data_IF_001802177203
#
_entry.id   IF_001802177203
#
_cell.length_a   1.000
_cell.length_b   1.000
_cell.length_c   1.000
_cell.angle_alpha   90.00
_cell.angle_beta   90.00
_cell.angle_gamma   90.00
#
_symmetry.space_group_name_H-M   'P 1'
#
loop_
_entity.id
_entity.type
_entity.pdbx_description
1 polymer ?
#
# COMPACT_ATOMS: atom_id res chain seq x y z
N UNK A 1 14.61 30.16 11.07
CA UNK A 1 15.11 28.94 11.94
C UNK A 1 13.92 27.89 11.95
N UNK A 2 14.04 27.03 11.26
CA UNK A 2 12.60 25.68 11.27
C UNK A 2 13.41 24.62 12.44
N UNK A 3 12.09 24.53 13.38
CA UNK A 3 12.25 23.47 14.44
C UNK A 3 12.32 21.98 13.84
N UNK A 4 13.49 21.33 13.99
CA UNK A 4 13.62 19.87 13.52
C UNK A 4 12.68 19.46 14.08
N UNK A 5 11.57 18.56 13.79
CA UNK A 5 10.81 18.09 14.95
C UNK A 5 11.46 16.46 14.73
N UNK A 6 12.18 15.96 15.85
CA UNK A 6 12.86 15.15 16.14
C UNK A 6 13.06 14.19 17.21
N UNK A 7 11.63 14.49 17.76
CA UNK A 7 10.83 13.83 18.82
C UNK A 7 9.75 13.50 18.68
N UNK A 8 9.88 12.04 18.30
CA UNK A 8 8.75 11.44 18.08
C UNK A 8 7.65 10.29 19.15
N UNK A 9 8.26 10.96 20.09
CA UNK A 9 8.06 10.42 21.62
C UNK A 9 6.24 10.73 21.79
N UNK A 10 5.69 11.71 21.43
CA UNK A 10 4.61 12.17 21.02
C UNK A 10 3.55 10.58 20.59
N UNK A 11 4.10 10.59 19.92
CA UNK A 11 3.43 9.62 18.49
C UNK A 11 3.81 8.42 18.88
N UNK A 12 4.35 7.76 20.17
CA UNK A 12 4.35 6.67 20.96
C UNK A 12 5.73 5.73 19.93
N UNK A 13 6.58 6.63 19.66
CA UNK A 13 7.89 6.37 18.79
C UNK A 13 8.89 6.56 20.09
N UNK A 14 9.91 5.17 20.96
CA UNK A 14 10.91 5.96 21.34
C UNK A 14 12.55 5.18 20.29
N UNK A 15 12.99 6.34 20.70
CA UNK A 15 14.34 6.56 19.81
C UNK A 15 15.57 6.23 20.48
N UNK A 16 16.53 5.27 20.30
CA UNK A 16 18.05 4.78 20.70
C UNK A 16 19.13 5.36 19.93
N UNK A 17 19.42 6.47 19.69
CA UNK A 17 20.33 6.81 19.39
C UNK A 17 20.90 7.78 18.12
N UNK A 18 21.24 8.16 17.35
CA UNK A 18 21.74 9.06 16.39
C UNK A 18 20.94 8.61 14.98
N UNK A 19 19.36 8.28 15.10
CA UNK A 19 18.31 8.20 14.26
C UNK A 19 17.50 7.05 14.14
N UNK A 20 16.27 6.97 13.96
CA UNK A 20 15.42 6.44 13.81
C UNK A 20 15.60 4.60 13.18
N UNK A 21 16.28 3.76 14.14
CA UNK A 21 17.04 2.30 14.19
C UNK A 21 15.85 1.63 14.53
N UNK A 22 14.68 1.83 15.23
CA UNK A 22 13.81 1.10 15.95
C UNK A 22 12.15 1.71 15.83
N UNK A 23 11.11 1.32 15.72
CA UNK A 23 9.86 1.76 15.72
C UNK A 23 9.19 0.86 16.70
N UNK A 24 8.65 1.52 17.89
CA UNK A 24 7.26 0.68 18.63
C UNK A 24 6.14 1.44 18.14
N UNK A 25 5.00 0.36 17.63
CA UNK A 25 3.49 0.91 17.93
C UNK A 25 3.28 0.29 18.86
N UNK A 26 3.01 1.17 20.00
CA UNK A 26 2.45 1.26 21.34
C UNK A 26 1.14 1.39 21.19
N UNK A 27 0.55 1.66 20.08
CA UNK A 27 -1.27 1.88 19.75
C UNK A 27 -1.83 0.16 20.10
N UNK A 28 -3.09 0.71 19.89
CA UNK A 28 -4.00 -0.49 19.76
C UNK A 28 -4.88 -0.49 18.13
N UNK A 29 -3.93 0.32 17.30
CA UNK A 29 -4.11 0.05 15.80
C UNK A 29 -3.45 -0.09 15.10
N UNK A 30 -3.49 -0.61 13.66
CA UNK A 30 -2.26 -0.41 13.08
C UNK A 30 -1.98 0.61 12.34
N UNK A 31 -0.46 1.08 12.24
CA UNK A 31 0.02 2.19 11.63
C UNK A 31 1.44 2.19 10.44
N UNK A 32 1.66 3.28 10.08
CA UNK A 32 3.02 3.07 9.03
C UNK A 32 3.66 4.00 8.72
N UNK A 33 5.09 3.63 8.34
CA UNK A 33 5.99 4.64 8.43
C UNK A 33 6.08 4.62 6.73
N UNK A 34 6.52 6.25 6.68
CA UNK A 34 6.06 6.64 5.41
C UNK A 34 7.81 7.28 4.94
N UNK A 35 8.52 6.86 4.02
CA UNK A 35 9.84 7.70 3.61
C UNK A 35 9.02 9.15 3.08
N UNK A 36 10.41 10.05 2.97
CA UNK A 36 10.13 11.62 2.43
C UNK A 36 9.79 11.39 0.92
N UNK A 37 8.93 13.07 0.84
CA UNK A 37 8.24 12.76 -1.20
C UNK A 37 9.50 12.23 -1.79
N UNK A 38 10.80 12.81 -1.27
CA UNK A 38 11.81 12.86 -2.53
C UNK A 38 12.11 11.77 -2.64
N UNK A 39 11.84 10.73 -2.23
CA UNK A 39 11.63 8.88 -2.20
C UNK A 39 10.89 8.37 -2.54
N UNK A 40 10.57 9.28 -3.20
CA UNK A 40 8.91 7.91 -3.58
C UNK A 40 7.46 7.58 -2.90
N UNK A 41 7.87 7.86 -1.65
CA UNK A 41 6.80 7.47 -0.32
C UNK A 41 5.75 6.88 -0.05
N UNK A 42 7.60 6.38 0.18
CA UNK A 42 7.26 3.97 0.53
C UNK A 42 6.60 4.83 1.64
N UNK A 43 5.61 3.57 1.59
CA UNK A 43 4.76 2.82 2.91
C UNK A 43 5.58 1.61 3.97
N UNK A 44 5.68 1.55 5.40
CA UNK A 44 5.73 0.59 5.59
C UNK A 44 5.23 0.09 6.68
N UNK A 45 4.08 -1.07 6.74
CA UNK A 45 3.02 -1.10 7.87
C UNK A 45 3.74 -1.79 9.08
N UNK A 46 3.04 -1.69 10.43
CA UNK A 46 3.33 -1.51 11.35
C UNK A 46 2.01 -1.58 12.23
N UNK A 47 1.93 -3.45 12.47
CA UNK A 47 0.96 -4.07 13.18
C UNK A 47 0.37 -3.21 14.79
N UNK A 48 -0.80 -3.06 15.27
CA UNK A 48 -1.18 -3.08 16.64
C UNK A 48 -0.07 -3.18 17.83
N UNK A 49 0.26 -3.09 18.53
CA UNK A 49 1.30 -3.45 19.60
C UNK A 49 2.58 -4.38 18.94
N UNK A 50 3.21 -4.17 18.05
CA UNK A 50 4.04 -4.33 17.62
C UNK A 50 5.12 -3.95 17.59
N UNK A 51 6.85 -4.08 17.69
CA UNK A 51 7.66 -3.60 17.59
C UNK A 51 8.67 -3.89 16.06
N UNK A 52 9.29 -3.09 15.22
CA UNK A 52 10.50 -2.81 14.36
C UNK A 52 11.30 -2.50 15.03
N UNK A 53 12.69 -4.10 15.51
CA UNK A 53 13.72 -3.89 15.96
C UNK A 53 14.75 -3.13 15.67
N UNK A 54 14.61 -3.58 14.35
CA UNK A 54 16.08 -2.90 13.44
C UNK A 54 15.03 -2.36 11.81
N UNK A 55 14.87 -1.12 11.49
CA UNK A 55 14.76 -0.57 10.77
C UNK A 55 16.02 -0.84 9.66
N UNK A 56 17.23 -1.02 10.23
CA UNK A 56 18.38 -1.13 8.96
C UNK A 56 18.59 -2.43 8.11
N UNK A 57 17.86 -3.56 8.45
CA UNK A 57 17.49 -4.73 8.38
C UNK A 57 16.74 -4.78 7.30
N UNK A 58 15.52 -4.19 7.07
CA UNK A 58 14.33 -3.97 6.39
C UNK A 58 14.89 -3.04 4.94
N UNK A 59 15.34 -3.86 3.95
CA UNK A 59 15.61 -2.82 2.42
C UNK A 59 14.26 -2.38 2.30
N UNK A 60 14.71 -0.86 1.72
CA UNK A 60 13.54 -0.26 0.76
C UNK A 60 13.21 -0.42 -0.70
N UNK A 61 12.35 -0.69 -0.52
CA UNK A 61 12.07 -1.48 -3.15
C UNK A 61 12.76 0.31 -3.36
N UNK A 62 13.29 0.11 -4.31
CA UNK A 62 13.58 1.03 -5.60
C UNK A 62 14.90 1.74 -4.72
N UNK A 63 15.66 1.41 -3.08
CA UNK A 63 16.56 2.22 -3.04
C UNK A 63 17.97 1.91 -2.98
N UNK A 64 18.51 2.03 -3.63
CA UNK A 64 19.87 1.22 -4.25
C UNK A 64 21.27 1.19 -3.02
N UNK A 65 21.14 1.70 -2.35
CA UNK A 65 21.96 1.58 -0.86
C UNK A 65 20.94 1.76 0.34
N UNK A 66 20.01 1.59 0.07
CA UNK A 66 19.13 2.27 1.81
C UNK A 66 18.36 1.15 2.09
N UNK A 67 18.40 1.09 3.54
CA UNK A 67 17.33 0.55 4.38
C UNK A 67 16.40 1.36 4.68
N UNK A 68 15.55 1.13 5.14
CA UNK A 68 14.53 1.99 6.05
C UNK A 68 14.92 2.96 7.20
N UNK A 69 16.42 2.14 7.66
CA UNK A 69 16.76 3.11 8.24
C UNK A 69 17.83 4.07 8.26
N UNK A 70 18.10 4.50 6.96
CA UNK A 70 19.28 5.38 6.41
C UNK A 70 18.62 6.20 5.89
N UNK A 71 16.99 6.01 5.13
CA UNK A 71 16.15 6.98 4.64
C UNK A 71 14.60 7.11 5.29
N UNK A 72 14.49 6.75 6.31
CA UNK A 72 13.21 7.13 7.29
C UNK A 72 13.84 9.09 7.91
N UNK A 73 13.86 10.09 7.15
CA UNK A 73 13.50 11.34 7.81
C UNK A 73 12.40 12.01 8.38
N UNK A 74 11.45 11.20 8.06
CA UNK A 74 10.42 11.07 8.84
C UNK A 74 9.58 9.67 9.10
N UNK A 75 9.42 9.13 10.39
CA UNK A 75 8.52 8.29 11.19
C UNK A 75 7.18 9.29 11.17
N UNK A 76 6.21 9.15 10.90
CA UNK A 76 4.91 9.77 11.13
C UNK A 76 4.31 8.30 11.35
N UNK A 77 4.60 8.58 12.79
CA UNK A 77 3.08 7.88 13.45
C UNK A 77 1.84 8.58 13.30
N UNK A 78 1.33 8.52 11.97
CA UNK A 78 -0.14 8.87 12.08
C UNK A 78 -1.05 7.48 11.95
N UNK A 79 -1.49 7.14 12.82
CA UNK A 79 -2.94 6.41 13.02
C UNK A 79 -3.14 7.07 11.76
N UNK A 80 -3.52 5.46 11.10
CA UNK A 80 -4.14 5.10 9.74
C UNK A 80 -5.86 5.59 10.21
N UNK A 81 -5.87 7.19 9.99
CA UNK A 81 -6.88 8.00 9.70
C UNK A 81 -6.87 8.46 8.54
N UNK A 82 -6.55 6.88 7.72
CA UNK A 82 -6.55 7.29 6.03
C UNK A 82 -7.93 6.77 6.19
N UNK A 83 -8.70 8.23 5.50
CA UNK A 83 -10.23 8.19 5.26
C UNK A 83 -10.51 7.26 4.79
N UNK A 84 -9.78 6.80 3.74
CA UNK A 84 -9.62 5.44 2.74
C UNK A 84 -9.76 4.06 3.81
N UNK A 85 -10.14 3.11 3.70
CA UNK A 85 -10.05 1.82 4.00
C UNK A 85 -10.62 0.63 2.50
N UNK A 86 -10.05 -0.45 2.67
CA UNK A 86 -10.30 -1.40 1.41
C UNK A 86 -10.58 -2.68 1.68
N UNK A 87 -11.49 -3.30 1.73
CA UNK A 87 -11.99 -4.65 1.21
C UNK A 87 -11.56 -5.39 0.51
N UNK A 88 -11.27 -6.43 0.25
CA UNK A 88 -11.20 -7.33 -0.80
C UNK A 88 -12.05 -8.87 -0.65
N UNK A 89 -12.33 -9.32 -1.82
CA UNK A 89 -13.53 -10.27 -2.38
C UNK A 89 -13.09 -11.15 -3.31
N UNK A 90 -12.71 -12.26 -3.51
CA UNK A 90 -12.57 -12.99 -4.77
C UNK A 90 -13.56 -13.08 -5.17
N UNK A 91 -13.87 -13.29 -6.93
CA UNK A 91 -15.01 -13.16 -7.37
C UNK A 91 -15.32 -14.40 -8.25
N UNK A 92 -14.84 -15.31 -8.95
CA UNK A 92 -14.77 -16.14 -9.61
C UNK A 92 -13.62 -17.62 -9.17
N UNK A 93 -13.65 -18.56 -9.32
CA UNK A 93 -12.66 -19.13 -9.76
C UNK A 93 -11.62 -18.66 -10.21
N UNK A 94 -10.65 -19.41 -10.37
CA UNK A 94 -9.25 -18.62 -11.34
C UNK A 94 -9.60 -19.35 -12.40
N UNK A 95 -9.35 -18.71 -13.56
CA UNK A 95 -9.32 -19.68 -15.13
C UNK A 95 -8.08 -19.32 -15.69
N UNK A 96 -7.19 -19.92 -16.40
CA UNK A 96 -6.49 -20.57 -17.45
C UNK A 96 -6.39 -19.52 -18.17
N UNK A 97 -5.25 -18.28 -18.37
CA UNK A 97 -4.88 -17.72 -19.83
C UNK A 97 -3.55 -17.65 -20.09
N UNK A 98 -3.79 -17.72 -21.28
CA UNK A 98 -2.02 -18.14 -21.96
C UNK A 98 -1.62 -19.39 -20.92
N UNK A 99 0.19 -19.18 -20.12
CA UNK A 99 0.73 -19.96 -19.69
C UNK A 99 0.12 -20.12 -18.39
N UNK A 100 -0.66 -19.09 -18.15
CA UNK A 100 -0.60 -19.01 -16.44
C UNK A 100 -2.24 -18.95 -15.85
N UNK A 101 -2.85 -18.23 -14.87
CA UNK A 101 -4.38 -17.72 -13.99
C UNK A 101 -4.53 -16.93 -13.71
N UNK A 102 -5.65 -16.76 -14.57
CA UNK A 102 -6.05 -15.41 -13.73
C UNK A 102 -7.36 -15.42 -12.55
N UNK A 103 -6.89 -14.44 -11.80
CA UNK A 103 -7.64 -14.65 -10.05
C UNK A 103 -8.56 -12.96 -10.44
N UNK A 104 -9.77 -13.17 -10.43
CA UNK A 104 -10.13 -11.54 -10.11
C UNK A 104 -11.07 -11.55 -8.64
N UNK A 105 -10.48 -10.41 -8.24
CA UNK A 105 -10.42 -9.72 -6.98
C UNK A 105 -11.53 -8.06 -6.94
N UNK A 106 -12.74 -8.05 -6.07
CA UNK A 106 -13.89 -7.24 -6.23
C UNK A 106 -12.70 -6.41 -4.63
N UNK A 107 -11.91 -5.25 -5.18
CA UNK A 107 -11.69 -4.34 -4.18
C UNK A 107 -13.05 -2.95 -3.47
N UNK A 108 -12.94 -3.17 -2.81
CA UNK A 108 -14.17 -2.26 -1.75
C UNK A 108 -13.47 -1.35 -1.32
N UNK A 109 -13.38 0.34 -1.82
CA UNK A 109 -12.93 1.57 -1.18
C UNK A 109 -14.05 1.82 -0.72
N UNK A 110 -13.52 2.65 0.81
CA UNK A 110 -14.75 3.43 1.82
C UNK A 110 -13.82 4.56 2.33
N UNK A 111 -14.94 5.52 1.96
CA UNK A 111 -14.20 6.93 2.64
C UNK A 111 -14.68 6.90 4.13
N UNK A 112 -14.39 7.47 4.93
CA UNK A 112 -14.73 6.90 6.64
C UNK A 112 -15.19 8.42 6.76
N UNK A 113 -15.08 9.76 6.32
CA UNK A 113 -15.32 10.51 7.13
C UNK A 113 -15.56 11.94 5.79
N UNK A 114 -14.57 11.89 4.69
CA UNK A 114 -14.54 13.17 3.75
C UNK A 114 -14.68 12.15 2.02
N UNK A 115 -15.28 13.02 1.19
CA UNK A 115 -15.02 12.83 0.13
C UNK A 115 -13.67 12.59 -0.49
N UNK A 116 -12.83 11.50 -0.97
CA UNK A 116 -11.37 11.36 -1.65
C UNK A 116 -11.55 11.29 -2.89
N UNK A 117 -10.93 12.56 -3.74
CA UNK A 117 -10.86 12.93 -4.81
C UNK A 117 -9.88 12.34 -5.94
N UNK A 118 -8.40 11.87 -4.98
CA UNK A 118 -7.46 11.70 -5.52
C UNK A 118 -7.03 10.45 -4.41
N UNK A 119 -6.84 9.20 -5.33
CA UNK A 119 -6.36 7.94 -4.21
C UNK A 119 -5.45 7.01 -5.48
N UNK A 120 -4.68 6.00 -4.28
CA UNK A 120 -4.04 5.35 -4.89
C UNK A 120 -4.57 3.89 -4.40
N UNK A 121 -4.74 2.80 -4.94
CA UNK A 121 -5.14 1.08 -3.89
C UNK A 121 -3.77 0.42 -4.74
N UNK A 122 -3.43 -0.16 -3.80
CA UNK A 122 -2.73 -0.90 -4.06
C UNK A 122 -1.95 -2.09 -3.06
N UNK A 123 -1.77 -3.40 -3.88
CA UNK A 123 -1.40 -4.71 -2.71
C UNK A 123 0.33 -5.36 -3.69
N UNK A 124 1.40 -6.28 -2.48
CA UNK A 124 2.68 -6.51 -2.59
C UNK A 124 2.92 -7.93 -2.52
N UNK A 125 3.96 -8.21 -2.69
CA UNK A 125 3.88 -9.09 -2.29
C UNK A 125 3.86 -10.82 -3.06
N UNK A 126 3.73 -10.08 -4.94
CA UNK A 126 3.78 -10.88 -5.85
C UNK A 126 4.75 -11.57 -5.99
N UNK A 127 3.99 -13.46 -6.71
CA UNK A 127 5.43 -13.81 -6.94
C UNK A 127 6.07 -13.30 -8.21
N UNK A 128 7.18 -14.13 -8.56
CA UNK A 128 7.71 -13.97 -9.79
C UNK A 128 6.83 -14.25 -11.26
N UNK A 129 6.66 -13.60 -11.86
CA UNK A 129 5.94 -13.61 -13.73
C UNK A 129 4.33 -13.72 -12.88
N UNK A 130 4.21 -12.44 -11.98
CA UNK A 130 2.62 -11.93 -11.84
C UNK A 130 2.58 -10.59 -12.67
N UNK A 131 1.31 -10.33 -13.05
CA UNK A 131 0.91 -9.09 -13.21
C UNK A 131 -0.21 -8.72 -13.68
N UNK A 132 -1.12 -7.74 -13.75
CA UNK A 132 -2.42 -7.15 -14.04
C UNK A 132 -2.72 -7.75 -15.37
N UNK A 133 -3.99 -8.78 -15.60
CA UNK A 133 -4.94 -9.32 -16.47
C UNK A 133 -4.64 -8.14 -18.16
N UNK A 134 -4.17 -8.20 -19.00
CA UNK A 134 -4.49 -7.70 -20.39
C UNK A 134 -5.77 -6.86 -20.64
N UNK A 135 -6.75 -7.93 -20.23
CA UNK A 135 -8.51 -7.60 -20.41
C UNK A 135 -9.02 -6.11 -18.96
N UNK A 136 -8.11 -6.36 -17.61
CA UNK A 136 -8.22 -5.30 -16.93
C UNK A 136 -7.51 -4.16 -17.36
N UNK A 137 -6.69 -4.17 -17.74
CA UNK A 137 -5.81 -2.95 -18.38
C UNK A 137 -6.76 -2.20 -18.84
N UNK A 138 -6.91 -2.77 -20.25
CA UNK A 138 -7.53 -2.08 -21.30
C UNK A 138 -8.73 -1.54 -21.18
N UNK A 139 -9.48 -1.93 -20.01
CA UNK A 139 -10.85 -1.47 -19.44
C UNK A 139 -10.69 -0.59 -18.29
N UNK A 140 -9.77 -0.16 -17.73
CA UNK A 140 -9.47 -0.17 -16.67
C UNK A 140 -9.84 1.45 -16.74
N UNK A 141 -10.58 2.40 -16.09
CA UNK A 141 -11.02 3.79 -16.11
C UNK A 141 -9.90 4.56 -15.64
N UNK A 142 -8.73 4.20 -14.86
CA UNK A 142 -7.96 4.90 -13.67
C UNK A 142 -6.72 4.54 -14.46
N UNK A 143 -5.53 5.24 -13.35
CA UNK A 143 -3.92 4.47 -14.10
C UNK A 143 -3.19 3.60 -13.16
N UNK A 144 -2.68 2.82 -14.00
CA UNK A 144 -1.93 2.22 -13.49
C UNK A 144 -1.06 2.28 -13.37
N UNK A 145 -0.05 2.76 -12.28
CA UNK A 145 0.74 3.36 -11.51
C UNK A 145 2.21 1.75 -11.56
N UNK A 146 1.62 0.98 -11.00
CA UNK A 146 2.09 -0.46 -11.23
C UNK A 146 1.60 -1.86 -11.56
N UNK A 147 1.81 -2.77 -12.06
CA UNK A 147 1.35 -3.72 -13.42
C UNK A 147 1.60 -5.11 -12.43
N UNK A 148 2.07 -4.85 -11.40
CA UNK A 148 2.56 -6.32 -10.73
C UNK A 148 4.05 -6.98 -10.96
N UNK A 149 4.28 -6.63 -12.41
CA UNK A 149 5.82 -7.26 -12.80
C UNK A 149 7.10 -6.64 -12.00
N UNK A 150 6.93 -5.74 -10.88
CA UNK A 150 8.10 -5.60 -10.05
C UNK A 150 7.83 -6.02 -8.97
N UNK A 151 6.65 -6.88 -8.06
CA UNK A 151 6.18 -7.59 -7.44
C UNK A 151 4.97 -7.13 -6.72
N UNK A 152 4.40 -5.76 -6.91
CA UNK A 152 3.19 -5.19 -6.49
C UNK A 152 2.34 -4.44 -7.56
N UNK A 153 1.74 -4.56 -7.25
CA UNK A 153 0.73 -3.79 -8.04
C UNK A 153 0.24 -2.47 -7.13
N UNK A 154 -0.02 -1.20 -8.18
CA UNK A 154 -0.87 0.07 -7.16
C UNK A 154 -1.80 0.70 -8.61
N UNK A 155 -2.57 0.52 -8.43
CA UNK A 155 -3.70 1.99 -9.29
C UNK A 155 -4.13 3.18 -8.79
N UNK A 156 -4.13 3.63 -9.29
CA UNK A 156 -4.57 5.63 -9.36
C UNK A 156 -5.87 5.79 -9.93
N UNK A 157 -6.98 6.86 -8.96
CA UNK A 157 -7.43 7.46 -9.51
C UNK A 157 -7.20 8.16 -10.62
N UNK A 158 -8.11 8.44 -12.36
CA UNK A 158 -8.02 9.22 -13.74
C UNK A 158 -7.45 10.62 -13.07
N UNK A 159 -6.71 11.07 -14.18
CA UNK A 159 -6.18 12.56 -14.11
C UNK A 159 -7.47 13.50 -14.43
N UNK A 160 -8.35 12.69 -15.03
CA UNK A 160 -9.69 13.78 -15.41
C UNK A 160 -10.29 13.61 -14.45
N UNK A 161 -10.26 13.18 -13.06
CA UNK A 161 -11.60 12.94 -11.94
C UNK A 161 -12.26 12.40 -12.76
N UNK A 162 -13.09 12.46 -11.42
CA UNK A 162 -14.77 11.47 -11.50
C UNK A 162 -15.07 10.55 -10.90
N UNK A 163 -14.03 10.04 -10.50
CA UNK A 163 -13.98 8.69 -9.40
C UNK A 163 -13.21 8.69 -8.55
N UNK A 164 -14.40 9.36 -7.02
CA UNK A 164 -14.24 9.71 -5.96
C UNK A 164 -14.70 8.67 -5.42
N UNK A 165 -14.37 8.42 -3.82
CA UNK A 165 -14.73 7.85 -2.89
C UNK A 165 -15.45 8.28 -1.67
N UNK A 166 -16.51 8.45 -1.43
CA UNK A 166 -17.28 8.85 -1.05
C UNK A 166 -18.05 8.41 0.45
N UNK A 167 -18.43 8.87 1.42
CA UNK A 167 -18.83 8.63 2.60
C UNK A 167 -20.25 7.96 2.48
N UNK A 168 -20.16 6.57 2.58
CA UNK A 168 -21.50 6.03 2.48
C UNK A 168 -21.71 5.36 1.13
N UNK A 169 -20.42 5.78 -0.02
CA UNK A 169 -20.75 5.24 -1.01
C UNK A 169 -19.42 4.40 -1.83
N UNK A 170 -19.32 2.92 -1.50
CA UNK A 170 -18.36 3.20 -2.04
C UNK A 170 -17.94 2.19 -3.00
N UNK A 171 -16.66 2.60 -3.88
CA UNK A 171 -16.17 3.20 -4.74
C UNK A 171 -15.57 1.37 -5.34
N UNK A 172 -16.53 0.80 -6.09
CA UNK A 172 -15.68 -0.67 -6.76
C UNK A 172 -14.84 -0.76 -7.84
N UNK A 173 -13.97 -1.57 -7.45
CA UNK A 173 -12.79 -1.69 -8.26
C UNK A 173 -12.77 -3.75 -8.89
N UNK A 174 -12.90 -4.16 -9.63
CA UNK A 174 -13.24 -5.34 -10.11
C UNK A 174 -11.51 -5.39 -10.86
N UNK A 175 -11.12 -6.41 -10.54
CA UNK A 175 -9.23 -6.78 -11.05
C UNK A 175 -9.44 -7.75 -11.20
N UNK A 176 -8.13 -8.13 -12.16
CA UNK A 176 -7.88 -9.10 -12.97
C UNK A 176 -6.44 -9.26 -12.76
N UNK A 177 -5.73 -10.12 -12.03
CA UNK A 177 -4.33 -10.60 -12.00
C UNK A 177 -3.89 -12.03 -12.87
N UNK A 178 -3.20 -11.45 -13.35
CA UNK A 178 -2.25 -12.99 -14.17
C UNK A 178 -1.54 -13.92 -13.26
N UNK A 179 -1.51 -14.90 -12.75
CA UNK A 179 -0.14 -15.60 -12.22
C UNK A 179 0.16 -16.62 -12.83
N UNK A 180 1.36 -17.03 -12.53
CA UNK A 180 2.37 -18.04 -13.60
C UNK A 180 1.82 -19.36 -13.06
N UNK A 181 1.16 -20.06 -12.16
CA UNK A 181 0.85 -21.13 -11.56
C UNK A 181 -0.91 -20.41 -10.81
N UNK A 182 -1.26 -21.69 -10.48
CA UNK A 182 -2.52 -21.44 -9.66
C UNK A 182 -1.65 -21.99 -7.99
N UNK A 183 -2.17 -21.25 -6.94
CA UNK A 183 -1.78 -21.13 -5.78
C UNK A 183 -3.59 -20.95 -4.62
N UNK A 184 -3.66 -21.65 -3.72
CA UNK A 184 -4.87 -20.95 -2.64
C UNK A 184 -4.29 -19.49 -2.14
N UNK A 185 -2.51 -19.63 -2.07
CA UNK A 185 -2.72 -18.44 -1.45
C UNK A 185 -3.02 -17.42 -2.23
N UNK A 186 -3.61 -17.30 -3.13
CA UNK A 186 -3.85 -16.23 -4.50
C UNK A 186 -5.44 -15.74 -4.28
N UNK A 187 -5.65 -16.29 -3.57
CA UNK A 187 -7.37 -16.39 -3.31
C UNK A 187 -7.59 -15.26 -2.73
N UNK A 188 -6.13 -14.31 -1.27
CA UNK A 188 -6.19 -13.48 -0.92
C UNK A 188 -4.77 -12.51 -1.23
N UNK A 189 -5.22 -11.20 -1.90
CA UNK A 189 -4.35 -10.44 -1.59
C UNK A 189 -3.38 -9.85 -0.44
N UNK A 190 -2.05 -10.03 -0.66
CA UNK A 190 -1.37 -9.48 0.39
C UNK A 190 -0.54 -8.10 0.42
N UNK A 191 -0.90 -7.55 1.76
CA UNK A 191 -0.57 -5.95 1.62
C UNK A 191 -1.21 -5.19 1.09
N UNK A 192 -2.57 -5.78 0.78
CA UNK A 192 -3.49 -4.79 0.69
C UNK A 192 -3.72 -3.07 1.36
N UNK A 193 -3.50 -2.05 0.61
CA UNK A 193 -3.70 -0.72 1.44
C UNK A 193 -4.45 0.22 -0.15
N UNK A 194 -5.31 1.58 0.72
CA UNK A 194 -5.31 2.38 0.01
C UNK A 194 -5.18 3.78 1.13
N UNK A 195 -4.95 4.82 -0.14
CA UNK A 195 -4.61 5.98 0.74
C UNK A 195 -5.24 7.52 -0.38
N UNK A 196 -5.02 8.23 0.02
CA UNK A 196 -5.81 9.14 -0.37
C UNK A 196 -4.55 10.30 -0.99
N UNK A 197 -4.86 10.69 -2.38
CA UNK A 197 -3.28 11.83 -2.79
C UNK A 197 -3.87 13.30 -2.45
N UNK A 198 -2.75 13.86 -2.50
CA UNK A 198 -3.07 15.99 -2.47
C UNK A 198 -2.91 16.40 -3.71
#
# INVERSE_FOLDING_TARGET
MGAYINDFSEYGFDHSGDGVSSVVNNTTEDNALFSAANQQGHSLPVDAGTSIADLRAIPMAGSPNGSWNDQAQSALASRFVGNLRVEQELRTPPWPEGPGYVYSYRLTMHAAETRVMKWAVGFGDLPEGTSLSKSFTDTFWGEVLRNGSDGAVMLGSPQSGGHTVDPNTPLLIDIQVLYSNQDHAYEHLTGLHAQQLG
#
